data_IF_708249701321
#
_entry.id   IF_708249701321
#
_cell.length_a   1.000
_cell.length_b   1.000
_cell.length_c   1.000
_cell.angle_alpha   90.00
_cell.angle_beta   90.00
_cell.angle_gamma   90.00
#
_symmetry.space_group_name_H-M   'P 1'
#
loop_
_entity.id
_entity.type
_entity.pdbx_description
1 polymer ?
#
# COMPACT_ATOMS: atom_id res chain seq x y z
N UNK A 1 8.23 -19.56 -3.24
CA UNK A 1 7.15 -18.90 -2.29
C UNK A 1 7.95 -17.50 -2.37
N UNK A 2 7.06 -16.39 -2.52
CA UNK A 2 7.39 -14.62 -2.59
C UNK A 2 7.61 -14.54 -1.59
N UNK A 3 9.10 -13.66 -0.79
CA UNK A 3 9.05 -12.93 0.08
C UNK A 3 8.39 -11.83 -0.03
N UNK A 4 7.92 -10.90 0.75
CA UNK A 4 7.68 -9.56 1.25
C UNK A 4 8.48 -8.84 2.50
N UNK A 5 9.12 -7.95 2.07
CA UNK A 5 10.05 -6.74 2.69
C UNK A 5 9.48 -5.54 2.75
N UNK A 6 9.79 -5.35 3.94
CA UNK A 6 9.39 -3.63 4.40
C UNK A 6 10.63 -3.00 4.12
N UNK A 7 10.79 -2.17 3.74
CA UNK A 7 12.12 -0.96 3.70
C UNK A 7 11.47 0.62 3.90
N UNK A 8 12.66 1.57 3.59
CA UNK A 8 12.59 2.92 4.07
C UNK A 8 11.60 2.97 5.20
N UNK A 9 10.78 3.71 5.01
CA UNK A 9 9.92 4.03 6.12
C UNK A 9 9.11 3.23 6.89
N UNK A 10 8.59 1.85 5.76
CA UNK A 10 7.65 0.63 6.28
C UNK A 10 8.14 0.02 7.49
N UNK A 11 7.30 -0.47 8.23
CA UNK A 11 7.76 -1.58 9.17
C UNK A 11 6.45 -2.63 9.20
N UNK A 12 7.24 -3.86 9.26
CA UNK A 12 6.37 -5.01 9.54
C UNK A 12 5.39 -5.02 11.47
N UNK A 13 4.48 -5.20 11.54
CA UNK A 13 4.00 -4.82 12.76
C UNK A 13 3.47 -6.64 13.24
N UNK A 14 3.21 -7.49 12.51
CA UNK A 14 3.26 -8.77 13.01
C UNK A 14 4.42 -9.35 13.37
N UNK A 15 4.66 -10.47 13.75
CA UNK A 15 5.81 -11.45 13.85
C UNK A 15 5.70 -12.55 12.85
N UNK A 16 6.58 -12.83 12.19
CA UNK A 16 5.98 -13.72 10.98
C UNK A 16 5.99 -14.98 11.82
N UNK A 17 4.79 -15.81 11.53
CA UNK A 17 5.19 -17.33 11.98
C UNK A 17 6.08 -18.44 11.70
N UNK A 18 6.74 -19.07 12.15
CA UNK A 18 7.64 -19.85 12.06
C UNK A 18 8.22 -20.26 10.68
N UNK A 19 9.01 -19.55 10.15
CA UNK A 19 9.82 -19.55 8.44
C UNK A 19 8.62 -18.81 7.42
N UNK A 20 8.30 -18.00 8.25
CA UNK A 20 6.47 -16.99 7.12
C UNK A 20 6.93 -15.56 6.77
N UNK A 21 6.71 -14.98 6.10
CA UNK A 21 6.48 -13.78 6.08
C UNK A 21 5.74 -12.73 7.08
N UNK A 22 6.13 -11.49 7.52
CA UNK A 22 5.17 -10.61 7.81
C UNK A 22 4.09 -10.41 7.12
N UNK A 23 2.72 -10.33 7.63
CA UNK A 23 1.56 -10.22 6.63
C UNK A 23 0.94 -8.76 6.95
N UNK A 24 1.56 -7.85 8.03
CA UNK A 24 0.78 -6.74 8.49
C UNK A 24 1.69 -5.74 8.40
N UNK A 25 1.76 -4.47 7.92
CA UNK A 25 2.87 -3.57 7.57
C UNK A 25 2.16 -2.11 7.70
N UNK A 26 2.86 -1.77 8.47
CA UNK A 26 2.94 -0.21 8.62
C UNK A 26 3.56 0.94 7.81
N UNK A 27 2.35 1.99 7.30
CA UNK A 27 3.34 2.94 6.55
C UNK A 27 2.81 4.22 6.85
N UNK A 28 4.47 5.11 7.62
CA UNK A 28 3.84 6.14 8.35
C UNK A 28 3.12 7.17 7.26
N UNK A 29 2.29 8.06 7.65
CA UNK A 29 1.46 9.35 7.23
C UNK A 29 2.26 10.03 6.52
N UNK A 30 3.05 10.51 5.45
CA UNK A 30 3.59 11.91 5.15
C UNK A 30 2.96 12.95 5.11
N UNK A 31 2.27 13.09 4.32
CA UNK A 31 1.07 14.37 4.28
C UNK A 31 -0.65 14.00 3.69
N UNK A 32 -1.30 14.64 4.10
CA UNK A 32 -2.82 14.38 3.71
C UNK A 32 -3.17 15.52 2.58
N UNK A 33 -4.10 15.78 1.79
CA UNK A 33 -4.41 16.79 0.93
C UNK A 33 -6.44 17.03 1.46
N UNK A 34 -6.72 17.76 1.52
CA UNK A 34 -8.22 18.26 1.85
C UNK A 34 -8.42 19.36 1.10
N UNK A 35 -9.10 18.60 0.27
CA UNK A 35 -10.10 19.72 -0.76
C UNK A 35 -10.99 20.71 -0.04
N UNK A 36 -12.11 20.67 -1.12
CA UNK A 36 -13.67 21.57 -0.62
C UNK A 36 -14.54 20.94 0.24
N UNK A 37 -14.90 21.31 1.05
CA UNK A 37 -16.01 20.82 2.49
C UNK A 37 -15.22 19.91 2.81
N UNK A 38 -13.95 19.77 2.98
CA UNK A 38 -13.29 18.91 3.99
C UNK A 38 -12.93 17.54 3.53
N UNK A 39 -13.71 17.11 1.96
CA UNK A 39 -13.11 16.21 1.86
C UNK A 39 -11.61 15.58 1.27
N UNK A 40 -11.57 14.63 2.09
CA UNK A 40 -10.08 13.83 1.41
C UNK A 40 -9.70 13.68 -0.02
N UNK A 41 -9.04 14.25 -0.14
CA UNK A 41 -8.72 13.82 -1.81
C UNK A 41 -7.44 12.43 -1.98
N UNK A 42 -6.25 13.01 -1.28
CA UNK A 42 -5.38 12.25 -1.60
C UNK A 42 -4.29 11.97 0.19
N UNK A 43 -4.04 10.52 0.51
CA UNK A 43 -3.18 10.28 1.33
C UNK A 43 -1.71 9.89 0.93
N UNK A 44 -0.72 10.05 1.65
CA UNK A 44 0.57 9.74 0.95
C UNK A 44 1.60 9.05 1.95
N UNK A 45 2.36 8.08 1.65
CA UNK A 45 3.19 7.85 2.82
C UNK A 45 4.59 7.51 1.85
N UNK A 46 4.96 8.80 2.05
CA UNK A 46 6.47 8.72 0.93
C UNK A 46 7.61 8.25 1.68
N UNK A 47 8.51 7.45 0.49
CA UNK A 47 9.77 6.73 1.15
C UNK A 47 9.54 5.49 2.19
N UNK A 48 8.70 4.93 1.93
CA UNK A 48 7.90 3.66 2.28
C UNK A 48 7.80 3.24 0.96
N UNK A 49 8.76 1.73 0.96
CA UNK A 49 9.47 0.53 0.44
C UNK A 49 8.56 -0.66 0.28
N UNK A 50 8.12 -1.48 -0.43
CA UNK A 50 7.83 -2.99 -0.16
C UNK A 50 8.42 -3.66 -1.43
N UNK A 51 9.31 -4.41 -0.92
CA UNK A 51 9.79 -5.47 -1.79
C UNK A 51 9.28 -6.76 -1.71
N UNK A 52 8.86 -7.11 -3.07
CA UNK A 52 8.29 -8.85 -3.12
C UNK A 52 9.33 -9.11 -3.97
N UNK A 53 10.19 -10.49 -3.68
CA UNK A 53 11.01 -11.33 -4.25
C UNK A 53 10.61 -12.90 -4.50
N UNK A 54 11.36 -13.17 -5.20
CA UNK A 54 11.04 -14.86 -5.52
C UNK A 54 12.54 -15.26 -6.42
N UNK A 55 12.33 -16.56 -5.96
CA UNK A 55 13.71 -17.14 -6.90
C UNK A 55 12.95 -17.70 -7.69
N UNK A 56 13.06 -17.94 -8.93
CA UNK A 56 12.41 -18.17 -10.18
C UNK A 56 12.99 -19.35 -10.69
N UNK A 57 12.02 -20.41 -11.67
CA UNK A 57 12.47 -21.83 -11.36
C UNK A 57 14.08 -22.15 -12.20
N UNK A 58 14.43 -20.67 -13.07
CA UNK A 58 15.75 -20.32 -13.81
C UNK A 58 16.77 -20.37 -12.55
N UNK A 59 16.32 -20.15 -11.37
CA UNK A 59 17.46 -19.87 -10.38
C UNK A 59 17.67 -18.13 -10.02
N UNK A 60 17.10 -17.22 -11.33
CA UNK A 60 17.24 -16.29 -11.21
C UNK A 60 16.11 -15.32 -9.97
N UNK A 61 16.73 -14.16 -9.43
CA UNK A 61 16.28 -13.23 -8.15
C UNK A 61 15.00 -12.62 -9.22
N UNK A 62 14.08 -12.74 -9.03
CA UNK A 62 12.74 -11.69 -9.75
C UNK A 62 12.30 -10.97 -8.31
N UNK A 63 12.33 -9.94 -8.42
CA UNK A 63 11.90 -8.63 -7.88
C UNK A 63 10.59 -7.35 -8.14
N UNK A 64 10.01 -7.24 -7.41
CA UNK A 64 9.01 -5.78 -7.69
C UNK A 64 8.59 -4.68 -6.18
N UNK A 65 9.72 -3.60 -6.56
CA UNK A 65 9.55 -3.08 -5.96
C UNK A 65 8.40 -1.80 -6.20
N UNK A 66 7.43 -1.65 -4.55
CA UNK A 66 6.45 -0.64 -4.71
C UNK A 66 7.33 0.24 -3.38
N UNK A 67 7.06 1.59 -4.01
CA UNK A 67 7.58 2.56 -3.07
C UNK A 67 6.14 3.93 -2.93
N UNK A 68 6.60 4.80 -2.51
CA UNK A 68 6.07 5.83 -2.09
C UNK A 68 4.46 6.23 -2.41
N UNK A 69 3.67 5.33 -1.05
CA UNK A 69 2.58 4.96 -1.70
C UNK A 69 1.66 6.22 -1.72
N UNK A 70 0.47 5.93 -2.09
CA UNK A 70 -0.55 6.59 -1.98
C UNK A 70 -2.36 6.21 -2.00
N UNK A 71 -2.99 7.02 -1.30
CA UNK A 71 -4.32 6.91 -1.65
C UNK A 71 -5.01 7.94 -2.30
N UNK A 72 -5.82 7.73 -3.64
CA UNK A 72 -6.32 8.06 -4.47
C UNK A 72 -7.85 7.84 -3.94
N UNK A 73 -8.58 9.10 -3.39
CA UNK A 73 -10.14 8.41 -2.44
C UNK A 73 -10.97 9.05 -4.16
N UNK A 74 -10.91 9.60 -4.70
CA UNK A 74 -11.55 10.27 -5.78
C UNK A 74 -11.84 8.54 -6.82
N UNK A 75 -10.97 8.11 -7.34
CA UNK A 75 -10.86 7.16 -7.96
C UNK A 75 -10.41 5.56 -7.74
N UNK A 76 -10.98 5.93 -6.30
CA UNK A 76 -10.34 4.15 -5.32
C UNK A 76 -9.16 3.66 -5.36
N UNK A 77 -8.59 3.95 -5.27
CA UNK A 77 -6.97 3.59 -5.95
C UNK A 77 -6.20 3.55 -4.72
N UNK A 78 -5.17 2.45 -4.17
CA UNK A 78 -4.27 2.59 -3.79
C UNK A 78 -2.80 2.64 -4.95
N UNK A 79 -2.05 3.86 -5.17
CA UNK A 79 -1.17 4.03 -5.72
C UNK A 79 0.30 3.41 -5.48
N UNK A 80 1.70 3.06 -6.07
CA UNK A 80 2.47 3.40 -5.78
C UNK A 80 3.44 3.12 -6.74
N UNK A 81 4.91 3.79 -6.61
CA UNK A 81 5.45 3.72 -7.95
C UNK A 81 6.41 2.35 -7.91
N UNK A 82 5.87 1.61 -9.10
CA UNK A 82 6.65 0.58 -9.13
C UNK A 82 7.70 0.56 -10.13
N UNK A 83 8.78 -0.66 -9.28
CA UNK A 83 10.30 -0.63 -10.21
C UNK A 83 10.19 -2.19 -10.21
N UNK A 84 10.58 -3.00 -11.65
CA UNK A 84 10.66 -4.33 -11.55
C UNK A 84 11.63 -4.31 -12.72
N UNK A 85 12.46 -5.63 -13.41
CA UNK A 85 13.17 -5.66 -14.29
C UNK A 85 14.46 -4.63 -14.69
N UNK A 86 14.96 -4.50 -15.29
CA UNK A 86 16.37 -3.88 -15.39
C UNK A 86 16.37 -2.46 -15.86
N UNK A 87 14.86 -2.11 -16.24
CA UNK A 87 14.65 -0.24 -16.11
C UNK A 87 13.51 0.00 -16.90
N UNK A 88 12.22 -0.97 -15.43
CA UNK A 88 11.12 -0.97 -15.71
C UNK A 88 10.85 0.59 -14.33
N UNK A 89 10.09 1.34 -14.39
CA UNK A 89 9.41 1.97 -13.50
C UNK A 89 8.02 2.83 -14.47
N UNK A 90 7.06 2.14 -13.36
CA UNK A 90 5.86 3.35 -13.15
C UNK A 90 5.62 3.89 -12.16
N UNK A 91 5.25 4.84 -12.38
CA UNK A 91 5.05 6.12 -11.73
C UNK A 91 3.70 6.03 -11.36
N UNK A 92 3.27 6.06 -9.81
CA UNK A 92 2.06 5.97 -9.51
C UNK A 92 0.87 5.14 -10.02
N UNK A 93 1.38 3.90 -10.20
CA UNK A 93 0.94 3.17 -10.85
C UNK A 93 -0.52 2.53 -9.77
N UNK A 94 -1.61 2.14 -10.45
CA UNK A 94 -2.78 2.04 -9.57
C UNK A 94 -2.52 0.14 -8.98
N UNK A 95 -2.19 0.63 -7.94
CA UNK A 95 -1.71 -0.82 -7.34
C UNK A 95 -3.05 -2.11 -6.90
N UNK A 96 -3.81 -1.34 -6.20
CA UNK A 96 -5.10 -1.81 -5.64
C UNK A 96 -6.63 -1.03 -6.00
N UNK A 97 -7.01 -1.73 -6.20
CA UNK A 97 -8.98 -1.08 -6.18
C UNK A 97 -9.18 -0.95 -4.46
N UNK A 98 -10.70 -0.08 -3.76
CA UNK A 98 -10.64 -0.84 -2.42
C UNK A 98 -12.14 -0.10 -2.20
N UNK A 99 -12.91 -0.55 -1.49
CA UNK A 99 -14.05 0.10 -1.09
C UNK A 99 -13.57 0.52 0.39
N UNK A 100 -14.61 2.21 0.78
CA UNK A 100 -14.65 2.26 1.94
C UNK A 100 -15.64 2.06 2.68
N UNK A 101 -14.99 1.31 3.61
CA UNK A 101 -15.97 0.65 4.70
C UNK A 101 -16.17 1.39 5.92
N UNK A 102 -15.30 2.11 6.30
CA UNK A 102 -15.19 3.36 7.58
C UNK A 102 -15.13 4.64 6.54
N UNK A 103 -15.83 5.74 6.39
CA UNK A 103 -14.97 7.00 5.57
C UNK A 103 -14.31 7.67 7.02
N UNK A 104 -12.77 8.36 6.67
CA UNK A 104 -12.10 9.03 7.56
C UNK A 104 -13.23 9.93 7.91
N UNK A 105 -13.16 9.93 9.23
CA UNK A 105 -13.93 11.26 10.18
C UNK A 105 -13.01 11.95 11.11
N UNK A 106 -12.77 13.14 10.73
CA UNK A 106 -12.34 14.13 11.15
C UNK A 106 -13.45 14.45 12.69
N UNK A 107 -12.22 14.30 13.64
CA UNK A 107 -13.45 14.52 14.96
C UNK A 107 -12.51 15.32 15.64
N UNK A 108 -13.39 16.46 16.09
CA UNK A 108 -12.58 17.39 16.85
C UNK A 108 -12.13 17.02 18.60
N UNK A 109 -10.83 17.62 18.45
CA UNK A 109 -10.38 17.58 19.65
C UNK A 109 -10.21 18.88 20.30
N UNK A 110 -10.90 19.56 21.48
CA UNK A 110 -10.59 20.75 21.96
C UNK A 110 -9.20 19.97 22.75
N UNK A 111 -8.15 21.39 23.14
CA UNK A 111 -8.09 22.84 22.79
C UNK A 111 -8.02 22.99 20.98
N UNK A 112 -7.27 22.40 19.93
CA UNK A 112 -7.01 22.50 18.81
C UNK A 112 -6.07 21.19 18.40
N UNK A 113 -7.17 19.77 18.16
CA UNK A 113 -6.32 18.86 17.62
C UNK A 113 -7.29 17.89 16.71
N UNK A 114 -7.36 17.06 15.94
CA UNK A 114 -7.98 16.45 15.39
C UNK A 114 -7.76 15.04 15.59
N UNK A 115 -8.49 13.93 15.34
CA UNK A 115 -8.47 12.57 15.45
C UNK A 115 -9.29 11.66 14.36
N UNK A 116 -8.65 10.92 13.14
CA UNK A 116 -9.22 10.32 12.11
C UNK A 116 -8.84 8.79 12.51
N UNK A 117 -10.08 8.00 12.02
CA UNK A 117 -9.94 6.42 11.56
C UNK A 117 -10.62 6.08 10.53
N UNK A 118 -10.19 5.13 9.89
CA UNK A 118 -10.50 5.32 8.48
C UNK A 118 -10.16 3.31 8.58
N UNK A 119 -10.92 2.57 7.18
CA UNK A 119 -10.70 1.49 7.35
C UNK A 119 -11.55 1.69 6.03
N UNK A 120 -10.16 1.36 4.97
CA UNK A 120 -10.97 0.49 3.33
C UNK A 120 -10.22 -1.15 3.53
N UNK A 121 -11.17 -1.65 2.71
CA UNK A 121 -10.99 -3.25 2.67
C UNK A 121 -11.38 -3.75 1.15
N UNK A 122 -11.80 -4.80 0.48
CA UNK A 122 -11.91 -5.24 -0.45
C UNK A 122 -10.30 -5.10 -1.51
N UNK A 123 -9.03 -5.30 -1.15
CA UNK A 123 -8.41 -5.10 -1.85
C UNK A 123 -7.79 -5.86 -2.75
N UNK A 124 -8.72 -5.57 -4.02
CA UNK A 124 -8.27 -6.28 -5.36
C UNK A 124 -7.16 -5.87 -6.62
N UNK A 125 -5.92 -5.68 -6.59
CA UNK A 125 -5.41 -5.61 -7.99
C UNK A 125 -5.92 -5.26 -9.04
N UNK A 126 -5.47 -4.17 -9.11
CA UNK A 126 -5.84 -3.65 -10.53
C UNK A 126 -5.11 -4.74 -12.15
N UNK A 127 -5.93 -4.73 -13.48
CA UNK A 127 -5.68 -4.89 -14.18
C UNK A 127 -4.17 -4.62 -14.36
N UNK A 128 -3.59 -3.36 -14.42
CA UNK A 128 -2.39 -3.06 -14.22
C UNK A 128 -1.31 -3.72 -13.54
N UNK A 129 -1.65 -3.70 -12.35
CA UNK A 129 -1.22 -4.32 -10.87
C UNK A 129 -0.71 -6.06 -11.03
N UNK A 130 -1.72 -6.56 -12.03
CA UNK A 130 -1.64 -7.85 -11.99
C UNK A 130 -0.67 -8.36 -12.84
N UNK A 131 -0.71 -7.61 -14.00
CA UNK A 131 0.56 -7.29 -15.39
C UNK A 131 1.95 -7.16 -14.76
N UNK A 132 1.86 -6.40 -13.98
CA UNK A 132 3.22 -5.59 -13.12
C UNK A 132 3.70 -7.27 -12.15
N UNK A 133 2.76 -7.75 -11.67
CA UNK A 133 2.72 -8.57 -10.59
C UNK A 133 4.04 -9.62 -11.01
N UNK A 134 3.11 -10.47 -12.20
CA UNK A 134 2.82 -11.43 -13.40
C UNK A 134 4.36 -10.97 -14.06
N UNK A 135 4.73 -9.89 -14.55
CA UNK A 135 5.78 -9.50 -15.35
C UNK A 135 7.14 -9.80 -14.24
N UNK A 136 6.93 -8.76 -13.04
CA UNK A 136 8.26 -8.80 -12.23
C UNK A 136 8.57 -9.60 -11.80
N UNK A 137 7.74 -10.71 -11.01
CA UNK A 137 7.83 -11.68 -10.36
C UNK A 137 7.79 -13.45 -11.25
N UNK A 138 7.89 -12.93 -12.58
CA UNK A 138 7.93 -14.32 -13.59
C UNK A 138 6.91 -15.17 -12.78
N UNK A 139 6.01 -14.92 -12.46
CA UNK A 139 4.84 -16.18 -11.81
C UNK A 139 4.22 -17.03 -12.91
N UNK A 140 4.45 -17.91 -12.09
CA UNK A 140 4.14 -19.86 -13.06
C UNK A 140 2.63 -19.52 -13.34
N UNK A 141 1.62 -19.50 -14.24
CA UNK A 141 0.31 -19.88 -14.88
C UNK A 141 -0.94 -20.64 -13.73
N UNK A 142 -0.24 -21.31 -12.73
CA UNK A 142 -0.77 -22.39 -11.75
C UNK A 142 -1.15 -21.23 -10.57
N UNK A 143 -0.05 -19.80 -10.26
CA UNK A 143 -0.49 -18.78 -9.42
C UNK A 143 -1.03 -17.73 -9.78
N UNK A 144 -1.28 -17.39 -11.07
CA UNK A 144 -1.70 -16.54 -11.50
C UNK A 144 -3.09 -16.21 -11.12
N UNK A 145 -3.79 -17.14 -10.74
CA UNK A 145 -5.73 -17.06 -10.28
C UNK A 145 -5.33 -16.43 -8.78
N UNK A 146 -4.08 -16.46 -7.73
CA UNK A 146 -4.35 -15.58 -6.72
C UNK A 146 -4.14 -14.37 -6.42
N UNK A 147 -3.86 -13.97 -7.94
CA UNK A 147 -3.75 -12.15 -8.09
C UNK A 147 -5.27 -11.74 -8.04
N UNK A 148 -6.03 -12.71 -7.91
CA UNK A 148 -7.99 -11.84 -7.99
C UNK A 148 -8.42 -12.57 -6.71
N UNK A 149 -7.48 -13.12 -5.79
CA UNK A 149 -7.94 -12.41 -4.37
C UNK A 149 -7.87 -11.66 -3.20
N UNK A 150 -8.45 -11.56 -2.53
CA UNK A 150 -8.83 -9.99 -1.55
C UNK A 150 -7.41 -10.03 -0.51
N UNK A 151 -6.66 -9.02 -1.05
CA UNK A 151 -5.80 -8.77 -0.43
C UNK A 151 -5.54 -8.23 1.10
N UNK A 152 -6.72 -7.63 1.34
CA UNK A 152 -7.06 -7.30 2.64
C UNK A 152 -7.86 -6.13 3.03
N UNK A 153 -7.56 -5.10 4.25
CA UNK A 153 -7.70 -4.01 4.60
C UNK A 153 -6.79 -2.85 5.01
N UNK A 154 -6.95 -1.81 4.81
CA UNK A 154 -6.18 -0.73 4.97
C UNK A 154 -6.69 0.21 6.04
N UNK A 155 -6.44 0.21 6.94
CA UNK A 155 -6.46 0.98 8.25
C UNK A 155 -6.01 2.31 8.46
N UNK A 156 -6.09 3.52 8.23
CA UNK A 156 -5.71 4.46 8.74
C UNK A 156 -5.96 5.52 9.83
N UNK A 157 -4.90 5.47 11.01
CA UNK A 157 -5.26 6.10 12.39
C UNK A 157 -4.04 7.25 12.18
N UNK A 158 -5.05 8.35 12.08
CA UNK A 158 -4.10 9.85 12.62
C UNK A 158 -4.15 10.81 13.89
N UNK A 159 -3.62 10.94 14.74
CA UNK A 159 -3.57 11.88 15.42
C UNK A 159 -2.15 13.31 15.29
N UNK A 160 -3.24 14.55 15.40
CA UNK A 160 -2.70 15.63 15.54
C UNK A 160 -2.98 16.56 17.30
N UNK A 161 -1.97 17.16 17.65
CA UNK A 161 -2.43 18.49 18.33
C UNK A 161 -1.61 19.13 17.47
N UNK A 162 -2.34 20.66 17.09
CA UNK A 162 -1.87 21.78 16.82
C UNK A 162 -1.26 22.16 17.93
N UNK A 163 0.10 22.66 17.69
CA UNK A 163 1.04 23.72 18.44
C UNK A 163 0.86 24.91 18.16
N UNK A 164 0.82 26.06 18.61
CA UNK A 164 0.92 27.31 18.25
C UNK A 164 1.97 27.61 19.34
N UNK A 165 3.19 27.83 18.73
CA UNK A 165 4.23 28.27 19.15
C UNK A 165 4.21 30.12 19.49
#
# INVERSE_FOLDING_TARGET
>A
MIKAEAKGTATPIDEPNIGGNPTKFNYPVSSIVIGSKMKILLGRAKGTVMVYSRIAEDGSLKSLTLSNFSIDYVHQYVLADATYGKDKSNLQLPIFTFNIEKPLKFHYQFPIGFKSDEKLNHLYLTPQARTAYKEALALPEAVIPLLDLDFGTLTQNSSSKIRFN
#
